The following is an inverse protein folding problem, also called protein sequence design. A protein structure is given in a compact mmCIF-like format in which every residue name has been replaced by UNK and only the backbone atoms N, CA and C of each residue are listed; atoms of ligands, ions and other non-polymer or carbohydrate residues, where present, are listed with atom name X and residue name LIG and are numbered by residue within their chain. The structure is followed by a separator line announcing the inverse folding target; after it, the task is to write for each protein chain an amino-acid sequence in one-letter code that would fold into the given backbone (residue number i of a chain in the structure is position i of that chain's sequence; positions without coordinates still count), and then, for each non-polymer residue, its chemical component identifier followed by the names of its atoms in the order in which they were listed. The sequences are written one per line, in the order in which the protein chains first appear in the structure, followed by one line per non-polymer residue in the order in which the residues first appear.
data_IF_604205573514
#
_entry.id   IF_604205573514
#
_cell.length_a   1.000
_cell.length_b   1.000
_cell.length_c   1.000
_cell.angle_alpha   90.00
_cell.angle_beta   90.00
_cell.angle_gamma   90.00
#
_symmetry.space_group_name_H-M   'P 1'
#
loop_
_entity.id
_entity.type
_entity.pdbx_description
1 polymer ?
#
# COMPACT_ATOMS: atom_id res chain seq x y z
N UNK A 1 11.57 -23.17 -21.35
CA UNK A 1 10.44 -22.28 -20.51
C UNK A 1 9.49 -22.73 -20.85
N UNK A 2 8.48 -22.93 -20.26
CA UNK A 2 7.10 -22.94 -20.68
C UNK A 2 6.91 -21.35 -20.70
N UNK A 3 6.17 -21.11 -21.43
CA UNK A 3 4.70 -19.72 -21.35
C UNK A 3 4.09 -19.29 -19.78
N UNK A 4 3.60 -20.45 -19.02
CA UNK A 4 3.17 -21.15 -17.76
C UNK A 4 3.98 -20.18 -17.09
N UNK A 5 5.31 -19.89 -17.32
CA UNK A 5 5.96 -19.06 -16.25
C UNK A 5 6.08 -17.84 -16.47
N UNK A 6 5.59 -17.21 -17.87
CA UNK A 6 5.30 -15.72 -18.31
C UNK A 6 4.00 -15.47 -18.01
N UNK A 7 2.86 -15.91 -18.48
CA UNK A 7 1.96 -15.65 -17.62
C UNK A 7 1.47 -16.17 -16.85
N UNK A 8 2.14 -16.58 -15.21
CA UNK A 8 1.67 -16.56 -14.07
C UNK A 8 2.22 -15.42 -13.66
N UNK A 9 3.29 -14.56 -14.18
CA UNK A 9 3.76 -13.39 -13.59
C UNK A 9 2.92 -12.16 -12.96
N UNK A 10 2.27 -11.88 -14.15
CA UNK A 10 0.94 -11.03 -14.00
C UNK A 10 -0.14 -11.53 -12.84
N UNK A 11 -0.60 -12.63 -13.07
CA UNK A 11 -1.25 -13.46 -12.06
C UNK A 11 -0.60 -12.89 -10.89
N UNK A 12 0.24 -14.21 -10.37
CA UNK A 12 1.14 -14.02 -9.42
C UNK A 12 1.29 -12.22 -8.74
N UNK A 13 1.84 -11.72 -9.73
CA UNK A 13 1.41 -10.21 -8.98
C UNK A 13 0.50 -9.43 -8.88
N UNK A 14 -0.90 -9.97 -9.06
CA UNK A 14 -2.23 -9.27 -8.60
C UNK A 14 -2.54 -10.13 -7.33
N UNK A 15 -2.02 -11.59 -7.54
CA UNK A 15 -2.35 -12.09 -6.23
C UNK A 15 -1.65 -11.42 -4.94
N UNK A 16 -0.55 -11.08 -5.33
CA UNK A 16 0.78 -10.65 -4.39
C UNK A 16 0.01 -9.12 -3.82
N UNK A 17 -0.43 -8.39 -4.82
CA UNK A 17 -1.26 -7.06 -4.56
C UNK A 17 -2.28 -7.32 -3.37
N UNK A 18 -3.33 -8.57 -3.59
CA UNK A 18 -4.66 -8.61 -2.76
C UNK A 18 -4.06 -8.75 -1.71
N UNK A 19 -2.98 -9.75 -1.18
CA UNK A 19 -2.71 -9.71 -0.10
C UNK A 19 -1.79 -9.20 0.65
N UNK A 20 -1.17 -8.38 0.05
CA UNK A 20 -0.73 -7.01 0.74
C UNK A 20 -1.97 -5.98 0.97
N UNK A 21 -2.39 -5.90 0.22
CA UNK A 21 -2.89 -5.08 1.00
C UNK A 21 -4.32 -5.11 2.08
N UNK A 22 -4.49 -6.72 2.10
CA UNK A 22 -5.23 -6.99 3.34
C UNK A 22 -4.46 -7.41 4.39
N UNK A 23 -2.58 -7.52 4.27
CA UNK A 23 -1.89 -7.20 5.45
C UNK A 23 -1.79 -5.97 6.09
N UNK A 24 -1.64 -4.97 4.74
CA UNK A 24 -1.92 -3.37 5.20
C UNK A 24 -3.18 -3.12 6.48
N UNK A 25 -4.12 -3.75 5.92
CA UNK A 25 -4.98 -2.77 6.72
C UNK A 25 -5.28 -3.51 7.58
N UNK A 26 -4.83 -4.74 8.08
CA UNK A 26 -4.68 -5.51 8.97
C UNK A 26 -3.58 -4.56 9.77
N UNK A 27 -2.42 -4.28 9.42
CA UNK A 27 -1.30 -3.01 10.25
C UNK A 27 -1.99 -2.04 10.67
N UNK A 28 -3.04 -1.46 9.58
CA UNK A 28 -3.42 0.04 10.54
C UNK A 28 -4.73 -0.61 11.63
N UNK A 29 -5.53 -1.13 11.13
CA UNK A 29 -6.24 -1.85 12.61
C UNK A 29 -5.57 -2.24 13.79
N UNK A 30 -4.52 -2.79 14.06
CA UNK A 30 -3.79 -3.11 14.94
C UNK A 30 -3.43 -1.55 15.38
N UNK A 31 -2.81 -1.00 14.36
CA UNK A 31 -2.20 0.50 15.34
C UNK A 31 -3.42 1.36 15.51
N UNK A 32 -5.14 1.30 14.86
CA UNK A 32 -5.67 2.09 16.01
C UNK A 32 -6.31 1.05 17.04
N UNK A 33 -6.17 -0.30 16.97
CA UNK A 33 -6.38 -0.80 18.65
C UNK A 33 -5.58 -0.53 19.74
N UNK A 34 -4.20 -0.43 19.05
CA UNK A 34 -2.94 -0.15 20.11
C UNK A 34 -3.39 1.63 20.55
N UNK A 35 -3.79 2.58 19.72
CA UNK A 35 -4.25 3.62 20.19
C UNK A 35 -5.48 3.88 21.15
N UNK A 36 -6.49 3.17 20.32
CA UNK A 36 -7.48 3.35 21.79
C UNK A 36 -7.42 2.45 22.63
N UNK A 37 -6.39 1.70 22.99
CA UNK A 37 -6.06 1.30 24.43
C UNK A 37 -5.27 2.06 24.93
N UNK A 38 -4.72 3.13 24.31
CA UNK A 38 -3.25 4.32 24.86
C UNK A 38 -2.30 3.83 24.78
N UNK A 39 -1.61 2.79 24.34
CA UNK A 39 -0.32 2.11 24.32
C UNK A 39 0.18 2.88 23.30
N UNK A 40 0.78 4.26 23.83
CA UNK A 40 1.95 4.40 23.16
C UNK A 40 3.38 3.52 22.14
N UNK A 41 3.63 2.83 23.42
CA UNK A 41 5.21 2.11 22.60
C UNK A 41 4.70 0.80 21.74
N UNK A 42 3.21 0.32 21.56
CA UNK A 42 2.67 -0.31 20.91
C UNK A 42 2.24 -0.02 19.64
N UNK A 43 1.57 1.67 20.05
CA UNK A 43 1.31 2.27 18.42
C UNK A 43 2.65 2.36 18.01
N UNK A 44 3.37 3.08 18.24
CA UNK A 44 4.79 3.36 17.94
C UNK A 44 5.64 2.38 16.84
N UNK A 45 5.88 1.33 17.47
CA UNK A 45 6.19 -0.26 16.79
C UNK A 45 5.10 -0.51 16.02
N UNK A 46 3.74 -0.31 16.12
CA UNK A 46 3.28 -0.75 14.98
C UNK A 46 3.27 0.04 13.69
N UNK A 47 3.57 1.27 14.12
CA UNK A 47 3.22 2.24 13.06
C UNK A 47 4.61 2.06 12.24
N UNK A 48 5.77 1.96 13.00
CA UNK A 48 6.83 1.98 11.95
C UNK A 48 6.67 0.28 11.10
N UNK A 49 5.99 -0.50 11.74
CA UNK A 49 6.19 -2.01 11.23
C UNK A 49 4.81 -0.96 9.14
N UNK A 50 4.23 -0.91 9.39
CA UNK A 50 3.26 -0.13 8.38
C UNK A 50 3.47 0.70 7.67
N UNK A 51 4.38 1.49 7.95
CA UNK A 51 5.45 2.45 7.11
C UNK A 51 6.60 1.38 6.44
N UNK A 52 7.17 0.81 6.94
CA UNK A 52 8.32 -0.07 6.14
C UNK A 52 7.68 -0.82 5.22
N UNK A 53 6.30 -0.97 5.57
CA UNK A 53 5.58 -2.66 4.42
C UNK A 53 5.35 -1.65 3.63
N UNK A 54 4.23 -0.55 3.62
CA UNK A 54 3.95 0.13 2.91
C UNK A 54 5.16 1.21 1.42
N UNK A 55 5.80 1.43 2.23
CA UNK A 55 7.18 1.51 1.58
C UNK A 55 7.44 0.74 0.37
N UNK A 56 7.70 -0.79 0.91
CA UNK A 56 8.22 -1.99 0.49
C UNK A 56 6.85 -2.02 -1.08
N UNK A 57 5.92 -2.76 -0.70
CA UNK A 57 5.06 -2.46 -0.94
C UNK A 57 4.85 -1.59 -2.07
N UNK A 58 4.84 -0.36 -2.00
CA UNK A 58 4.52 0.93 -3.42
C UNK A 58 5.49 0.62 -4.52
N UNK A 59 7.17 0.14 -3.40
CA UNK A 59 7.99 -0.14 -4.69
C UNK A 59 7.82 -1.45 -5.63
N UNK A 60 6.89 -2.25 -5.29
CA UNK A 60 6.57 -3.68 -5.51
C UNK A 60 5.46 -3.61 -6.83
N UNK A 61 4.48 -2.30 -6.30
CA UNK A 61 3.80 -2.10 -7.38
C UNK A 61 4.50 -0.77 -8.50
N UNK A 62 5.06 -0.15 -8.17
CA UNK A 62 6.32 0.44 -9.42
C UNK A 62 6.63 -0.74 -10.13
N UNK A 63 7.40 -1.41 -9.67
CA UNK A 63 8.12 -1.96 -10.38
C UNK A 63 7.51 -3.19 -11.19
N UNK A 64 6.20 -3.88 -10.72
CA UNK A 64 5.48 -4.48 -11.66
C UNK A 64 4.64 -3.40 -12.94
N UNK A 65 4.50 -2.11 -12.63
CA UNK A 65 4.14 -1.32 -13.45
C UNK A 65 5.01 -0.87 -14.65
N UNK A 66 5.97 -0.86 -14.27
CA UNK A 66 7.44 -0.78 -14.96
C UNK A 66 7.67 -1.95 -16.57
N UNK A 67 7.61 -3.51 -15.60
CA UNK A 67 7.59 -3.99 -16.35
C UNK A 67 6.54 -4.37 -16.95
N UNK A 68 5.66 -4.18 -17.16
CA UNK A 68 4.36 -3.77 -18.29
C UNK A 68 4.28 -2.67 -18.93
N UNK A 69 4.68 -2.09 -18.22
CA UNK A 69 4.85 -0.50 -19.12
C UNK A 69 3.15 0.02 -18.87
N UNK A 70 2.88 0.08 -17.63
CA UNK A 70 1.50 0.83 -17.42
C UNK A 70 1.35 1.95 -17.73
N UNK A 71 0.26 2.12 -18.55
CA UNK A 71 0.02 3.63 -19.13
C UNK A 71 0.08 4.49 -17.86
N UNK A 72 -0.84 4.74 -17.01
CA UNK A 72 -1.43 5.52 -15.85
C UNK A 72 0.02 5.14 -14.79
N UNK A 73 1.19 4.98 -14.83
CA UNK A 73 2.36 4.91 -13.99
C UNK A 73 2.69 6.16 -13.38
N UNK A 74 2.69 7.26 -13.98
CA UNK A 74 2.88 8.43 -13.58
C UNK A 74 1.90 9.32 -11.97
N UNK A 75 0.48 8.81 -12.89
CA UNK A 75 -0.49 8.92 -11.52
C UNK A 75 -0.53 8.10 -10.52
N UNK A 76 -0.39 6.83 -10.82
CA UNK A 76 -0.02 5.98 -9.66
C UNK A 76 1.09 6.11 -8.65
N UNK A 77 2.06 6.79 -9.46
CA UNK A 77 3.62 7.06 -8.63
C UNK A 77 3.11 8.18 -8.21
N UNK A 78 2.41 9.40 -8.41
CA UNK A 78 2.42 10.18 -7.91
C UNK A 78 1.11 9.93 -6.48
N UNK A 79 0.05 9.50 -6.53
CA UNK A 79 -0.45 8.98 -5.73
C UNK A 79 -0.09 8.19 -4.45
N UNK A 80 1.15 7.24 -4.73
CA UNK A 80 1.76 6.94 -4.02
C UNK A 80 2.83 7.82 -2.96
N UNK A 81 3.21 9.07 -3.33
CA UNK A 81 4.38 9.87 -3.24
C UNK A 81 3.34 10.41 -2.12
N UNK A 82 2.14 10.43 -2.26
CA UNK A 82 0.99 11.53 -1.60
C UNK A 82 0.56 10.52 -0.23
N UNK A 83 0.41 9.21 -0.12
CA UNK A 83 0.52 8.22 0.88
C UNK A 83 1.75 7.95 1.63
N UNK A 84 2.78 8.76 1.53
CA UNK A 84 3.82 8.45 2.15
C UNK A 84 3.83 9.45 2.68
N UNK A 85 3.44 11.18 2.28
CA UNK A 85 3.39 11.97 2.49
C UNK A 85 2.53 12.07 3.41
N UNK A 86 1.57 11.34 3.73
CA UNK A 86 0.54 11.47 4.95
C UNK A 86 1.05 10.24 6.33
N UNK A 87 1.58 9.55 5.88
CA UNK A 87 2.44 8.48 6.85
C UNK A 87 3.27 9.49 7.24
N UNK A 88 3.99 10.17 6.56
CA UNK A 88 5.22 11.21 7.53
C UNK A 88 4.07 12.08 8.70
N UNK A 89 2.82 12.96 7.92
CA UNK A 89 2.19 13.85 8.63
C UNK A 89 1.42 12.63 10.21
N UNK A 90 1.32 11.77 9.43
CA UNK A 90 0.59 10.66 10.74
C UNK A 90 1.91 10.39 12.33
N UNK A 91 3.17 9.86 11.63
CA UNK A 91 4.32 10.32 12.57
C UNK A 91 4.12 11.37 12.90
N UNK A 92 4.53 12.45 12.53
CA UNK A 92 5.05 13.42 13.22
C UNK A 92 3.48 13.93 14.33
N UNK A 93 2.13 13.29 13.91
CA UNK A 93 1.10 13.20 14.92
C UNK A 93 1.28 12.46 16.28
N UNK A 94 1.35 11.10 15.84
CA UNK A 94 1.65 10.34 16.68
C UNK A 94 2.91 10.17 17.83
N UNK A 95 4.00 10.91 17.36
CA UNK A 95 4.97 11.69 18.12
C UNK A 95 5.27 12.87 19.12
N UNK A 96 3.99 13.47 18.73
CA UNK A 96 3.55 14.71 19.40
C UNK A 96 3.45 14.12 21.10
N UNK A 97 3.47 15.06 22.29
CA UNK A 97 3.21 14.57 23.42
C UNK A 97 1.95 14.45 23.60
N UNK A 98 1.48 15.61 22.77
CA UNK A 98 -0.23 15.19 23.26
C UNK A 98 -0.70 15.18 22.18
N UNK A 99 -0.97 14.44 21.42
CA UNK A 99 -1.38 13.78 19.99
C UNK A 99 -3.13 14.50 20.06
N UNK A 100 -3.69 15.53 19.07
CA UNK A 100 -4.49 15.52 18.20
C UNK A 100 -5.29 14.73 17.64
N UNK A 101 -6.28 13.63 18.17
CA UNK A 101 -7.22 12.88 18.04
C UNK A 101 -6.70 11.80 16.88
N UNK A 102 -5.44 10.66 17.27
CA UNK A 102 -4.09 10.20 16.74
C UNK A 102 -5.22 9.04 16.05
N UNK A 103 -6.28 8.66 16.86
CA UNK A 103 -7.61 7.67 16.63
C UNK A 103 -8.04 8.01 15.28
N UNK A 104 -8.78 9.20 14.88
CA UNK A 104 -9.26 9.77 13.82
C UNK A 104 -8.26 10.30 12.80
N UNK A 105 -6.93 10.34 12.79
CA UNK A 105 -5.77 10.49 11.82
C UNK A 105 -5.74 9.51 11.50
N UNK A 106 -5.80 8.26 12.19
CA UNK A 106 -5.70 6.75 11.88
C UNK A 106 -6.93 6.16 10.94
N UNK A 107 -7.76 6.61 11.38
CA UNK A 107 -8.91 6.02 10.85
C UNK A 107 -8.69 7.05 9.31
N UNK A 108 -8.52 8.31 9.09
CA UNK A 108 -8.72 9.22 7.82
C UNK A 108 -7.43 8.48 6.79
N UNK A 109 -6.54 7.98 7.71
CA UNK A 109 -5.40 7.33 6.38
C UNK A 109 -6.10 5.79 5.93
N UNK A 110 -6.69 4.69 6.72
CA UNK A 110 -7.65 3.87 6.51
C UNK A 110 -8.43 4.15 5.13
N UNK A 111 -9.35 5.40 5.31
CA UNK A 111 -10.03 5.34 4.37
C UNK A 111 -9.45 5.93 2.85
N UNK A 112 -8.31 6.53 3.03
CA UNK A 112 -7.44 6.90 1.92
C UNK A 112 -7.22 5.37 1.52
N UNK A 113 -6.76 4.96 2.16
CA UNK A 113 -5.91 3.33 1.68
C UNK A 113 -6.72 2.52 0.87
N UNK A 114 -8.34 2.67 1.40
CA UNK A 114 -9.50 1.65 0.44
C UNK A 114 -9.66 2.37 -0.41
N UNK A 115 -9.99 3.39 -0.65
CA UNK A 115 -10.13 4.56 -1.81
C UNK A 115 -8.96 4.32 -2.76
N UNK A 116 -7.60 4.26 -2.71
CA UNK A 116 -6.95 4.13 -3.22
C UNK A 116 -7.05 2.79 -3.86
N UNK A 117 -7.11 1.79 -3.03
CA UNK A 117 -6.95 0.24 -3.42
C UNK A 117 -8.36 -0.27 -4.47
N UNK A 118 -9.17 0.54 -4.03
CA UNK A 118 -10.50 0.36 -5.07
C UNK A 118 -10.36 1.05 -5.96
N UNK A 119 -9.62 2.04 -6.33
CA UNK A 119 -9.39 3.26 -7.60
C UNK A 119 -8.04 2.90 -8.44
N UNK A 120 -7.29 3.56 -8.17
CA UNK A 120 -5.63 3.33 -8.92
C UNK A 120 -5.07 1.63 -8.60
N UNK A 121 -5.04 0.80 -7.74
CA UNK A 121 -4.59 -0.64 -7.63
C UNK A 121 -5.67 -1.68 -8.51
N UNK A 122 -6.62 -1.45 -8.10
CA UNK A 122 -7.68 -2.05 -8.91
C UNK A 122 -7.69 -1.61 -10.87
N UNK A 123 -7.59 -0.38 -10.91
CA UNK A 123 -6.59 -0.11 -12.46
C UNK A 123 -5.38 -0.83 -12.74
N UNK A 124 -4.83 -0.61 -12.13
CA UNK A 124 -3.64 -1.68 -12.07
C UNK A 124 -3.79 -3.28 -12.50
N UNK A 125 -4.49 -3.68 -11.11
CA UNK A 125 -5.03 -5.06 -11.50
C UNK A 125 -5.43 -5.35 -12.35
N UNK A 126 -6.38 -4.69 -13.03
CA UNK A 126 -7.16 -5.28 -14.22
C UNK A 126 -6.61 -5.23 -15.63
N UNK A 127 -5.33 -4.05 -15.20
CA UNK A 127 -4.44 -3.97 -16.54
C UNK A 127 -3.43 -4.97 -16.47
N UNK A 128 -3.05 -5.50 -15.31
CA UNK A 128 -2.13 -6.95 -15.45
C UNK A 128 -2.82 -7.90 -15.72
N UNK A 129 -4.19 -7.83 -15.50
CA UNK A 129 -4.89 -9.14 -15.87
C UNK A 129 -5.29 -9.17 -17.33
N UNK A 130 -5.20 -8.50 -18.29
CA UNK A 130 -5.71 -7.97 -19.44
C UNK A 130 -4.31 -7.56 -20.16
N UNK A 131 -3.45 -7.83 -19.36
CA UNK A 131 -1.79 -7.09 -20.34
C UNK A 131 -1.49 -8.74 -20.66
N UNK A 132 -0.80 -8.65 -21.97
CA UNK A 132 -0.28 -9.61 -22.62
C UNK A 132 0.87 -10.25 -21.50
N UNK A 133 1.59 -11.05 -21.83
CA UNK A 133 2.57 -11.51 -20.79
C UNK A 133 4.00 -10.76 -21.24
N UNK A 134 5.15 -9.81 -20.55
CA UNK A 134 6.01 -8.66 -20.49
C UNK A 134 6.94 -9.77 -21.97
N UNK A 135 7.08 -9.26 -23.21
CA UNK A 135 8.34 -9.58 -24.12
C UNK A 135 9.06 -9.92 -23.24
N UNK A 136 9.65 -11.38 -23.61
CA UNK A 136 10.78 -11.81 -23.56
C UNK A 136 12.38 -11.16 -24.26
N UNK A 137 11.97 -10.50 -24.91
CA UNK A 137 13.01 -10.30 -25.76
C UNK A 137 13.48 -9.01 -25.15
#
# INVERSE_FOLDING_TARGET
MSLDGIEGHAESGVMTMEREHALEIRMVRELQAALAAGDREAAGALFNRLEDFSNAHFLAEQLLMRLHAYPAFAVHEEEHDRLIAELRDLRRTLEAPEPADPVGAVARLERWLYAHMESEDRALADFLAQSPAPDAG
#
